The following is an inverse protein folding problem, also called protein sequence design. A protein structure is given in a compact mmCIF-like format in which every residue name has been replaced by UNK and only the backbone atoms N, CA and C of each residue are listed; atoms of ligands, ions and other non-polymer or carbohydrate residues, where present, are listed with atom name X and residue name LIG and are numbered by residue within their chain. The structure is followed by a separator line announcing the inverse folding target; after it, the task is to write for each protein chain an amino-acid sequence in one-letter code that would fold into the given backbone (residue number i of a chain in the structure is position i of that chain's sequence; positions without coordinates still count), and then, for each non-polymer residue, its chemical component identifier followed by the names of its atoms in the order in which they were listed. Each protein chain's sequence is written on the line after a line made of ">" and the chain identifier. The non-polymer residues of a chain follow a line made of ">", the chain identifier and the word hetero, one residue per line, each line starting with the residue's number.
data_IF_340266006803
#
_entry.id   IF_340266006803
#
_cell.length_a   1.000
_cell.length_b   1.000
_cell.length_c   1.000
_cell.angle_alpha   90.00
_cell.angle_beta   90.00
_cell.angle_gamma   90.00
#
_symmetry.space_group_name_H-M   'P 1'
#
loop_
_entity.id
_entity.type
_entity.pdbx_description
1 polymer ?
#
# COMPACT_ATOMS: atom_id res chain seq x y z
N UNK A 1 -11.28 -0.06 2.12
CA UNK A 1 -9.84 -0.63 1.59
C UNK A 1 -9.71 -0.75 -0.10
N UNK A 2 -10.72 -1.64 -0.76
CA UNK A 2 -10.99 -1.22 -2.28
C UNK A 2 -10.65 0.07 -2.71
N UNK A 3 -11.93 1.15 -1.88
CA UNK A 3 -11.58 2.67 -2.42
C UNK A 3 -10.39 3.36 -2.03
N UNK A 4 -9.65 2.80 -0.91
CA UNK A 4 -8.60 3.73 -0.27
C UNK A 4 -7.49 3.39 -1.12
N UNK A 5 -6.98 1.92 -1.78
CA UNK A 5 -6.17 1.48 -2.74
C UNK A 5 -6.32 1.83 -4.04
N UNK A 6 -7.75 1.86 -4.85
CA UNK A 6 -7.30 2.69 -5.75
C UNK A 6 -7.00 4.24 -5.86
N UNK A 7 -7.32 4.77 -4.60
CA UNK A 7 -6.86 6.17 -4.52
C UNK A 7 -5.59 6.69 -4.40
N UNK A 8 -5.06 5.59 -3.71
CA UNK A 8 -3.11 5.24 -3.88
C UNK A 8 -2.76 4.77 -4.69
N UNK A 9 -3.36 4.14 -5.75
CA UNK A 9 -2.70 3.66 -7.26
C UNK A 9 -2.94 5.37 -7.80
N UNK A 10 -3.73 5.57 -8.06
CA UNK A 10 -4.14 7.11 -8.79
C UNK A 10 -3.23 7.91 -8.27
N UNK A 11 -3.04 7.94 -7.16
CA UNK A 11 -1.75 9.06 -6.55
C UNK A 11 -0.42 8.49 -6.98
N UNK A 12 0.04 6.94 -7.03
CA UNK A 12 1.29 6.59 -7.59
C UNK A 12 1.24 6.95 -8.99
N UNK A 13 0.27 6.50 -9.87
CA UNK A 13 0.58 6.81 -11.81
C UNK A 13 0.51 8.14 -11.84
N UNK A 14 -0.53 8.75 -10.47
CA UNK A 14 0.46 10.43 -11.34
C UNK A 14 1.36 10.89 -11.16
N UNK A 15 2.47 10.47 -9.98
CA UNK A 15 4.03 10.77 -9.72
C UNK A 15 4.51 10.17 -11.01
N UNK A 16 4.30 9.15 -11.47
CA UNK A 16 5.06 8.54 -12.71
C UNK A 16 5.12 9.52 -13.59
N UNK A 17 4.47 10.98 -14.02
CA UNK A 17 4.53 12.01 -15.15
C UNK A 17 4.76 13.50 -14.00
N UNK A 18 5.74 13.20 -13.43
CA UNK A 18 6.14 14.47 -12.49
C UNK A 18 7.77 14.10 -13.23
N UNK A 19 8.50 15.34 -13.46
CA UNK A 19 9.47 16.01 -14.60
C UNK A 19 10.13 17.23 -13.50
N UNK A 20 10.93 17.33 -14.07
CA UNK A 20 11.97 18.76 -13.24
C UNK A 20 11.21 19.99 -13.70
N UNK A 21 10.72 20.10 -14.78
CA UNK A 21 9.47 21.34 -14.40
C UNK A 21 8.59 21.14 -13.80
N UNK A 22 8.02 20.02 -13.15
CA UNK A 22 6.69 20.17 -12.24
C UNK A 22 7.41 21.09 -11.12
N UNK A 23 6.01 21.69 -10.81
CA UNK A 23 6.08 22.51 -9.37
C UNK A 23 5.86 21.98 -8.12
N UNK A 24 6.66 22.42 -7.09
CA UNK A 24 6.53 21.33 -5.86
C UNK A 24 4.99 20.77 -5.67
N UNK A 25 4.34 22.58 -5.43
CA UNK A 25 2.71 22.63 -5.54
C UNK A 25 2.12 20.94 -5.90
N UNK A 26 2.09 21.09 -7.35
CA UNK A 26 1.59 19.95 -7.96
C UNK A 26 1.91 18.39 -7.22
N UNK A 27 3.37 18.08 -7.19
CA UNK A 27 3.72 17.44 -6.73
C UNK A 27 3.33 16.90 -4.94
N UNK A 28 3.02 17.89 -4.21
CA UNK A 28 2.46 17.50 -3.12
C UNK A 28 1.27 17.09 -3.26
N UNK A 29 0.41 17.88 -3.80
CA UNK A 29 -0.86 17.93 -4.25
C UNK A 29 -1.02 16.71 -5.30
N UNK A 30 0.32 15.51 -5.75
CA UNK A 30 -0.43 14.01 -5.74
C UNK A 30 -0.39 13.30 -4.75
N UNK A 31 0.78 13.60 -4.00
CA UNK A 31 1.17 12.83 -3.11
C UNK A 31 -0.21 13.00 -1.82
N UNK A 32 -1.18 13.78 -2.42
CA UNK A 32 -2.10 13.90 -1.15
C UNK A 32 -3.06 12.65 -1.45
N UNK A 33 -3.74 11.82 -2.97
CA UNK A 33 -4.51 10.49 -2.60
C UNK A 33 -3.66 9.56 -2.85
N UNK A 34 -2.26 9.71 -2.60
CA UNK A 34 -1.18 8.66 -2.17
C UNK A 34 -1.60 8.39 -0.84
N UNK A 35 -1.21 9.52 -0.13
CA UNK A 35 -1.24 9.63 1.54
C UNK A 35 -2.50 9.44 1.88
N UNK A 36 -3.57 9.57 1.57
CA UNK A 36 -5.43 9.24 2.03
C UNK A 36 -5.65 7.64 1.69
N UNK A 37 -5.38 7.28 0.29
CA UNK A 37 -5.48 6.21 0.17
C UNK A 37 -5.01 4.70 0.90
N UNK A 38 -3.66 5.30 1.59
CA UNK A 38 -2.82 4.20 2.71
C UNK A 38 -3.99 4.87 3.86
N UNK A 39 -4.18 5.86 4.05
CA UNK A 39 -5.12 6.12 5.77
C UNK A 39 -6.11 5.38 5.58
N UNK A 40 -6.93 5.03 4.33
CA UNK A 40 -7.90 4.40 3.84
C UNK A 40 -8.36 2.87 4.48
N UNK A 41 -6.90 2.53 4.21
CA UNK A 41 -6.45 1.18 3.65
C UNK A 41 -6.11 0.55 5.37
N UNK A 42 -5.20 1.10 5.68
CA UNK A 42 -4.27 0.81 6.32
C UNK A 42 -4.81 -0.02 8.19
N UNK A 43 -5.55 1.19 8.17
CA UNK A 43 -5.94 1.01 10.40
C UNK A 43 -7.22 0.11 9.92
N UNK A 44 -8.12 0.13 8.89
CA UNK A 44 -9.36 -0.73 8.91
C UNK A 44 -8.55 -2.24 8.28
N UNK A 45 -7.59 -2.25 7.78
CA UNK A 45 -6.81 -3.69 7.82
C UNK A 45 -6.26 -4.34 8.74
N UNK A 46 -5.71 -3.35 9.93
CA UNK A 46 -5.29 -3.74 11.28
C UNK A 46 -6.41 -3.62 11.72
N UNK A 47 -7.62 -3.30 12.01
CA UNK A 47 -8.52 -3.68 12.51
C UNK A 47 -8.99 -4.85 12.19
N UNK A 48 -9.58 -5.56 10.70
CA UNK A 48 -9.73 -6.52 10.66
C UNK A 48 -9.16 -7.50 10.67
N UNK A 49 -7.58 -7.58 10.47
CA UNK A 49 -6.73 -8.89 11.16
C UNK A 49 -7.08 -9.16 12.67
N UNK A 50 -6.55 -8.32 13.36
CA UNK A 50 -6.82 -8.38 15.04
C UNK A 50 -8.48 -8.69 15.24
N UNK A 51 -9.35 -8.64 14.78
CA UNK A 51 -10.44 -8.99 15.17
C UNK A 51 -11.57 -10.01 14.69
N UNK A 52 -10.07 -11.09 13.60
CA UNK A 52 -10.65 -12.07 13.13
C UNK A 52 -9.83 -13.47 13.79
N UNK A 53 -9.24 -13.00 15.01
CA UNK A 53 -8.58 -13.59 16.44
C UNK A 53 -9.11 -13.48 17.67
N UNK A 54 -9.25 -14.39 18.35
CA UNK A 54 -9.70 -14.71 19.44
C UNK A 54 -9.36 -13.91 20.31
N UNK A 55 -10.03 -13.45 21.52
CA UNK A 55 -9.30 -11.83 22.52
C UNK A 55 -8.07 -12.41 22.82
N UNK A 56 -8.05 -13.64 23.39
CA UNK A 56 -7.03 -14.54 24.50
C UNK A 56 -5.91 -14.68 23.53
N UNK A 57 -5.65 -14.21 22.00
CA UNK A 57 -4.47 -14.06 21.35
C UNK A 57 -4.74 -13.10 20.80
N UNK A 58 -5.15 -12.37 20.77
CA UNK A 58 -5.00 -10.97 20.44
C UNK A 58 -3.73 -10.29 20.56
N UNK A 59 -2.99 -10.53 21.56
CA UNK A 59 -1.95 -10.13 22.31
C UNK A 59 -0.49 -10.27 21.01
N UNK A 60 -0.80 -12.27 20.40
CA UNK A 60 0.10 -12.57 19.94
C UNK A 60 -0.02 -12.40 18.31
N UNK A 61 -1.57 -12.11 17.85
CA UNK A 61 -1.56 -11.19 16.69
C UNK A 61 -1.10 -9.94 16.60
N UNK A 62 -1.14 -9.02 17.60
CA UNK A 62 -0.17 -7.77 17.49
C UNK A 62 0.90 -7.72 17.45
N UNK A 63 1.78 -8.67 18.25
CA UNK A 63 3.07 -9.00 17.88
C UNK A 63 3.32 -9.75 16.82
N UNK A 64 2.74 -10.64 16.27
CA UNK A 64 3.21 -10.53 14.67
C UNK A 64 2.98 -9.87 14.08
N UNK A 65 1.66 -9.34 13.75
CA UNK A 65 1.51 -7.77 13.09
C UNK A 65 2.62 -6.73 13.21
N UNK A 66 3.30 -6.71 14.30
CA UNK A 66 4.55 -5.47 14.44
C UNK A 66 5.51 -6.17 14.09
N UNK A 67 5.59 -7.01 13.95
CA UNK A 67 6.80 -8.06 13.56
C UNK A 67 6.95 -7.97 12.19
N UNK A 68 6.17 -8.44 11.73
CA UNK A 68 6.03 -8.29 9.94
C UNK A 68 6.16 -6.56 9.47
N UNK A 69 5.37 -5.98 9.91
CA UNK A 69 5.67 -4.07 10.03
C UNK A 69 6.85 -3.89 9.80
N UNK A 70 7.75 -4.25 10.89
CA UNK A 70 8.97 -4.03 11.12
C UNK A 70 9.94 -4.98 9.65
N UNK A 71 9.71 -6.15 9.16
CA UNK A 71 10.56 -6.80 8.22
C UNK A 71 10.39 -6.22 7.02
N UNK A 72 8.88 -6.01 6.90
CA UNK A 72 8.23 -5.35 5.78
C UNK A 72 9.09 -3.94 5.45
N UNK A 73 9.21 -3.11 6.16
CA UNK A 73 9.87 -2.06 6.32
C UNK A 73 11.52 -2.02 6.11
N UNK A 74 12.21 -2.97 6.67
CA UNK A 74 13.37 -2.99 6.27
C UNK A 74 13.77 -3.74 4.95
N UNK A 75 12.65 -4.82 4.34
CA UNK A 75 12.71 -5.00 3.31
C UNK A 75 12.44 -3.85 2.26
N UNK A 76 11.26 -3.14 2.51
CA UNK A 76 11.12 -1.90 1.63
C UNK A 76 11.93 -0.94 1.22
N UNK A 77 13.20 -0.65 2.26
CA UNK A 77 13.94 0.37 2.48
C UNK A 77 14.83 -0.58 1.20
N UNK A 78 15.54 -1.65 1.75
CA UNK A 78 16.46 -2.03 1.22
C UNK A 78 16.18 -2.60 -1.01
N UNK A 79 14.88 -2.95 -0.97
CA UNK A 79 14.60 -3.11 -1.68
C UNK A 79 14.40 -1.70 -3.00
N UNK A 80 13.64 -0.78 -2.64
CA UNK A 80 13.52 0.76 -2.98
C UNK A 80 14.83 1.29 -3.07
N UNK A 81 15.46 0.82 -2.02
CA UNK A 81 17.38 1.62 -1.96
C UNK A 81 18.15 1.33 -2.80
N UNK A 82 17.93 -0.40 -3.98
CA UNK A 82 18.74 -0.74 -4.34
C UNK A 82 18.40 -0.07 -5.81
N UNK A 83 16.55 -0.37 -5.84
CA UNK A 83 16.50 0.25 -7.52
C UNK A 83 16.86 1.62 -7.26
N UNK A 84 17.13 2.66 -6.41
CA UNK A 84 17.47 3.87 -7.33
C UNK A 84 18.85 4.33 -6.91
N UNK A 85 19.86 3.06 -6.21
CA UNK A 85 21.31 3.04 -6.55
C UNK A 85 21.86 3.18 -7.64
N UNK A 86 21.02 2.37 -8.78
CA UNK A 86 21.76 2.46 -10.29
C UNK A 86 21.11 3.93 -10.85
N UNK A 87 20.73 4.60 -10.19
CA UNK A 87 19.90 5.79 -11.09
C UNK A 87 18.71 6.78 -10.47
N UNK A 88 18.68 7.42 -10.22
CA UNK A 88 17.81 7.65 -9.37
C UNK A 88 16.07 7.54 -9.94
N UNK A 89 16.30 8.35 -11.07
CA UNK A 89 15.04 8.43 -11.77
C UNK A 89 13.92 7.22 -12.22
N UNK A 90 15.15 6.62 -12.59
CA UNK A 90 14.85 5.34 -13.23
C UNK A 90 14.03 4.09 -12.01
N UNK A 91 14.99 4.48 -11.12
CA UNK A 91 14.93 3.39 -10.02
C UNK A 91 13.44 3.84 -9.71
N UNK A 92 13.57 5.28 -9.15
CA UNK A 92 12.31 5.99 -8.74
C UNK A 92 10.65 5.38 -9.30
N UNK A 93 10.50 5.48 -10.66
CA UNK A 93 9.98 5.17 -11.76
C UNK A 93 9.29 3.21 -11.50
N UNK A 94 10.27 2.60 -11.42
CA UNK A 94 9.94 1.71 -11.36
C UNK A 94 9.65 0.64 -9.75
N UNK A 95 10.13 1.53 -8.61
CA UNK A 95 9.44 1.92 -7.34
C UNK A 95 7.76 2.22 -7.11
N UNK A 96 7.31 3.58 -7.81
CA UNK A 96 6.33 3.65 -8.19
C UNK A 96 5.55 2.57 -8.74
N UNK A 97 5.90 1.91 -10.02
CA UNK A 97 5.41 1.22 -10.52
C UNK A 97 5.01 -0.43 -10.20
N UNK A 98 6.20 -0.63 -9.69
CA UNK A 98 6.26 -1.84 -8.69
C UNK A 98 4.77 -1.81 -7.19
N UNK A 99 5.04 -0.84 -6.83
CA UNK A 99 4.01 -0.12 -5.78
C UNK A 99 2.79 -0.17 -5.85
N UNK A 100 2.62 0.30 -7.14
CA UNK A 100 1.03 0.03 -7.81
C UNK A 100 1.02 -1.01 -8.04
N UNK A 101 1.85 -1.55 -8.87
CA UNK A 101 1.02 -2.93 -8.57
C UNK A 101 1.07 -3.90 -8.33
N UNK A 102 1.46 -4.25 -6.93
CA UNK A 102 1.19 -4.89 -5.51
C UNK A 102 -0.17 -4.09 -4.77
N UNK A 103 -0.41 -3.07 -4.96
CA UNK A 103 -1.80 -2.36 -4.58
C UNK A 103 -2.81 -2.64 -5.21
N UNK A 104 -2.65 -3.13 -6.84
CA UNK A 104 -3.85 -3.23 -7.70
C UNK A 104 -3.90 -5.03 -7.94
N UNK A 105 -2.80 -5.99 -7.45
CA UNK A 105 -2.63 -7.63 -7.20
C UNK A 105 -3.56 -7.51 -5.56
N UNK A 106 -3.16 -6.38 -4.72
CA UNK A 106 -3.76 -7.18 -3.11
C UNK A 106 -5.26 -6.67 -3.07
N UNK A 107 -5.33 -5.07 -4.05
CA UNK A 107 -6.52 -5.26 -4.52
C UNK A 107 -7.66 -6.14 -5.06
N UNK A 108 -7.61 -6.60 -5.89
CA UNK A 108 -7.80 -7.76 -7.18
C UNK A 108 -7.98 -9.20 -6.18
N UNK A 109 -7.12 -8.99 -5.55
CA UNK A 109 -7.14 -10.62 -4.68
C UNK A 109 -8.47 -10.08 -3.38
N UNK A 110 -7.89 -9.16 -3.17
CA UNK A 110 -9.27 -8.64 -2.26
C UNK A 110 -10.74 -8.55 -2.48
N UNK A 111 -11.28 -7.94 -4.03
CA UNK A 111 -12.25 -8.40 -4.22
C UNK A 111 -12.37 -10.04 -4.51
N UNK A 112 -11.55 -10.77 -5.03
CA UNK A 112 -12.19 -12.12 -5.66
C UNK A 112 -12.46 -12.96 -4.18
N UNK A 113 -11.76 -12.71 -3.04
CA UNK A 113 -11.80 -13.55 -1.92
C UNK A 113 -13.27 -12.71 -1.11
N UNK A 114 -14.13 -11.69 -1.76
CA UNK A 114 -15.08 -11.10 -1.24
C UNK A 114 -15.93 -11.60 -1.84
N UNK A 115 -16.28 -12.52 -2.78
CA UNK A 115 -17.24 -12.21 -3.86
C UNK A 115 -17.61 -14.14 -3.41
N UNK A 116 -18.91 -14.17 -3.87
CA UNK A 116 -20.32 -13.64 -3.09
C UNK A 116 -20.05 -14.60 -1.99
N UNK A 117 -20.31 -13.37 -0.57
CA UNK A 117 -20.83 -14.14 0.63
C UNK A 117 -22.32 -14.79 0.57
N UNK A 118 -22.62 -15.97 0.48
CA UNK A 118 -23.33 -17.23 0.71
C UNK A 118 -24.60 -16.45 1.28
N UNK A 119 -25.24 -16.19 0.42
CA UNK A 119 -27.16 -15.73 0.75
C UNK A 119 -27.53 -17.24 1.08
N UNK A 120 -27.98 -17.89 1.99
CA UNK A 120 -28.44 -19.42 2.47
C UNK A 120 -27.46 -19.97 3.37
N UNK A 121 -27.44 -19.68 4.33
CA UNK A 121 -27.64 -20.64 5.80
C UNK A 121 -28.87 -20.21 6.81
#
# INVERSE_FOLDING_TARGET
>A
MLVGQGLAVVGLLGLLYVDTGTPAVLVALLLVPMALGCALTVPPLTAAMLDAVPAERAGLAAGVLNAARQMAGALGIAVFGALVSGGFVAGMRLSLGISAALLVVTGLLSFRLAGPSASSA
#
